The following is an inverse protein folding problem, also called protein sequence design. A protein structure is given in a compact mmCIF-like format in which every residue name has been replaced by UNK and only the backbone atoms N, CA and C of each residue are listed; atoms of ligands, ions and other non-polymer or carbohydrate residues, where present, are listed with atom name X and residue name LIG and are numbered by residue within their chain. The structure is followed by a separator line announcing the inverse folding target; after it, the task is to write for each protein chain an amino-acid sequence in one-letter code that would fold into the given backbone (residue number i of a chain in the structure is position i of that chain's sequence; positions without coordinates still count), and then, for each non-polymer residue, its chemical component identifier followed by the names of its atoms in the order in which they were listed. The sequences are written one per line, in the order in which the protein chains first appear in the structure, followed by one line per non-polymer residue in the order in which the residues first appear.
data_IF_826406590420
#
_entry.id   IF_826406590420
#
_cell.length_a   1.000
_cell.length_b   1.000
_cell.length_c   1.000
_cell.angle_alpha   90.00
_cell.angle_beta   90.00
_cell.angle_gamma   90.00
#
_symmetry.space_group_name_H-M   'P 1'
#
loop_
_entity.id
_entity.type
_entity.pdbx_description
1 polymer ?
#
# COMPACT_ATOMS: atom_id res chain seq x y z
N UNK A 1 5.73 -11.03 -17.21
CA UNK A 1 6.83 -11.30 -16.06
C UNK A 1 6.53 -9.73 -15.91
N UNK A 2 5.44 -9.12 -15.07
CA UNK A 2 5.13 -8.11 -14.61
C UNK A 2 5.15 -7.21 -13.38
N UNK A 3 6.37 -6.76 -12.68
CA UNK A 3 6.97 -6.83 -11.33
C UNK A 3 5.31 -5.19 -11.38
N UNK A 4 4.50 -6.22 -10.67
CA UNK A 4 3.42 -5.23 -10.07
C UNK A 4 3.39 -4.34 -8.94
N UNK A 5 4.68 -3.62 -9.03
CA UNK A 5 4.70 -2.69 -7.94
C UNK A 5 4.06 -1.17 -7.38
N UNK A 6 2.62 -1.69 -7.31
CA UNK A 6 1.81 -0.96 -6.79
C UNK A 6 1.52 -0.97 -4.96
N UNK A 7 1.67 -1.59 -4.35
CA UNK A 7 1.62 -1.50 -2.87
C UNK A 7 2.51 -1.68 -2.26
N UNK A 8 3.92 -1.18 -3.10
CA UNK A 8 4.97 -0.85 -2.56
C UNK A 8 5.03 0.83 -2.04
N UNK A 9 4.14 1.19 -1.91
CA UNK A 9 3.97 3.53 -2.18
C UNK A 9 3.95 4.02 -0.65
N UNK A 10 4.03 3.39 0.76
CA UNK A 10 4.61 3.74 1.26
C UNK A 10 5.57 3.56 2.63
N UNK A 11 6.77 3.61 1.10
CA UNK A 11 8.05 3.50 2.15
C UNK A 11 9.31 4.55 1.28
N UNK A 12 8.85 5.60 0.68
CA UNK A 12 9.91 5.74 -0.40
C UNK A 12 9.31 7.56 -0.73
N UNK A 13 9.19 8.73 0.12
CA UNK A 13 8.82 9.92 -0.70
C UNK A 13 9.30 10.36 1.40
N UNK A 14 10.53 10.19 1.80
CA UNK A 14 11.39 10.66 2.84
C UNK A 14 12.66 10.70 2.48
N UNK A 15 13.32 11.86 2.29
CA UNK A 15 14.72 11.54 2.55
C UNK A 15 15.85 11.46 3.59
N UNK A 16 16.25 9.91 3.62
CA UNK A 16 17.59 9.55 4.30
C UNK A 16 17.11 10.29 5.60
N UNK A 17 16.14 9.88 6.60
CA UNK A 17 16.02 9.30 7.96
C UNK A 17 15.84 8.51 8.05
N UNK A 18 16.52 7.48 9.09
CA UNK A 18 15.83 6.04 9.42
C UNK A 18 14.46 6.25 9.22
N UNK A 19 14.13 5.50 8.64
CA UNK A 19 12.62 5.02 8.24
C UNK A 19 12.18 4.49 9.97
N UNK A 20 11.81 5.84 10.81
CA UNK A 20 11.31 5.64 12.22
C UNK A 20 10.25 4.53 12.26
N UNK A 21 10.56 3.40 11.59
CA UNK A 21 9.25 2.67 11.74
C UNK A 21 8.18 2.84 13.48
N UNK A 22 7.04 3.27 13.64
CA UNK A 22 6.38 3.71 14.58
C UNK A 22 6.57 2.47 15.66
N UNK A 23 6.69 2.47 16.79
CA UNK A 23 6.50 1.06 17.69
C UNK A 23 5.07 0.83 17.70
N UNK A 24 4.89 -0.52 17.33
CA UNK A 24 3.33 -1.56 17.23
C UNK A 24 3.51 -1.55 18.76
N UNK A 25 1.99 -0.74 19.22
CA UNK A 25 1.85 -0.78 20.70
C UNK A 25 1.10 -2.17 20.43
N UNK A 26 1.56 -2.78 22.04
CA UNK A 26 1.26 -3.91 22.21
C UNK A 26 2.40 -5.12 21.60
N UNK A 27 3.59 -4.96 20.91
CA UNK A 27 4.49 -5.94 20.94
C UNK A 27 5.86 -5.25 21.56
N UNK A 28 6.45 -6.43 22.19
CA UNK A 28 7.73 -6.09 22.99
C UNK A 28 8.86 -5.29 21.92
N UNK A 29 9.64 -4.50 22.48
CA UNK A 29 10.99 -3.69 22.26
C UNK A 29 11.68 -4.87 21.42
N UNK A 30 11.55 -5.67 22.34
CA UNK A 30 12.57 -7.32 21.61
C UNK A 30 12.28 -7.61 20.13
N UNK A 31 11.49 -7.39 19.98
CA UNK A 31 10.65 -7.97 19.23
C UNK A 31 10.49 -7.09 17.94
N UNK A 32 10.40 -5.41 18.56
CA UNK A 32 10.65 -4.07 17.30
C UNK A 32 12.50 -4.39 16.81
N UNK A 33 12.71 -4.65 17.51
CA UNK A 33 14.19 -4.54 17.25
C UNK A 33 14.36 -5.90 16.18
N UNK A 34 14.29 -6.63 16.24
CA UNK A 34 14.35 -7.68 15.45
C UNK A 34 13.37 -7.33 14.11
N UNK A 35 12.43 -6.70 13.88
CA UNK A 35 11.87 -6.70 13.16
C UNK A 35 12.81 -5.26 12.29
N UNK A 36 13.31 -4.68 12.58
CA UNK A 36 13.96 -3.65 11.98
C UNK A 36 14.96 -4.20 11.25
N UNK A 37 15.81 -5.06 12.09
CA UNK A 37 16.99 -5.86 11.37
C UNK A 37 17.08 -6.77 10.38
N UNK A 38 15.34 -7.46 10.47
CA UNK A 38 15.37 -7.93 9.31
C UNK A 38 14.65 -7.71 7.94
N UNK A 39 14.42 -6.11 8.11
CA UNK A 39 13.77 -5.15 6.96
C UNK A 39 14.49 -5.24 5.99
N UNK A 40 14.85 -6.23 4.83
CA UNK A 40 14.70 -6.39 3.53
C UNK A 40 12.90 -6.27 3.14
N UNK A 41 12.53 -5.64 2.14
CA UNK A 41 11.13 -4.52 2.37
C UNK A 41 9.96 -5.71 1.94
N UNK A 42 10.29 -6.81 1.50
CA UNK A 42 9.32 -8.02 0.78
C UNK A 42 9.07 -8.91 1.09
N UNK A 43 9.60 -9.88 2.51
CA UNK A 43 9.82 -11.35 2.14
C UNK A 43 9.60 -11.53 3.80
N UNK A 44 9.46 -10.55 5.26
CA UNK A 44 9.65 -11.58 5.81
C UNK A 44 8.50 -11.02 7.08
N UNK A 45 7.70 -9.78 6.78
CA UNK A 45 6.29 -9.38 7.90
C UNK A 45 5.85 -10.78 8.54
N UNK A 46 5.42 -11.32 7.31
CA UNK A 46 4.06 -12.35 7.65
C UNK A 46 5.32 -13.37 8.31
N UNK A 47 6.31 -13.75 8.09
CA UNK A 47 7.56 -14.90 8.84
C UNK A 47 7.60 -14.37 10.68
N UNK A 48 7.73 -13.15 10.57
CA UNK A 48 7.88 -12.26 11.56
C UNK A 48 6.63 -12.26 12.38
N UNK A 49 5.66 -12.28 12.02
CA UNK A 49 3.96 -12.23 12.96
C UNK A 49 4.17 -13.42 13.23
N UNK A 50 3.92 -14.42 12.05
CA UNK A 50 4.28 -15.95 12.73
C UNK A 50 4.78 -16.46 13.80
N UNK A 51 6.45 -15.39 14.07
CA UNK A 51 7.49 -15.88 14.98
C UNK A 51 6.82 -15.26 16.62
N UNK A 52 5.88 -14.52 16.39
CA UNK A 52 5.31 -13.99 17.84
C UNK A 52 4.58 -14.57 18.47
N UNK A 53 4.72 -14.46 19.99
CA UNK A 53 3.39 -15.08 21.09
C UNK A 53 2.26 -14.65 20.25
N UNK A 54 1.34 -15.06 20.60
CA UNK A 54 -0.07 -14.84 20.11
C UNK A 54 -0.48 -13.62 20.73
N UNK A 55 -0.34 -13.29 21.80
CA UNK A 55 -0.97 -11.95 22.12
C UNK A 55 -0.18 -10.42 21.18
N UNK A 56 1.03 -10.95 20.90
CA UNK A 56 1.90 -9.92 20.10
C UNK A 56 1.63 -10.16 18.62
N UNK A 57 1.22 -10.83 18.19
CA UNK A 57 0.81 -11.31 16.90
C UNK A 57 -0.44 -10.85 16.84
N UNK A 58 -1.29 -10.87 17.35
CA UNK A 58 -2.99 -10.72 16.87
C UNK A 58 -2.58 -8.84 17.31
N UNK A 59 -2.08 -8.18 18.16
CA UNK A 59 -1.27 -6.60 18.22
C UNK A 59 -0.77 -6.50 16.68
N UNK A 60 0.21 -6.91 16.21
CA UNK A 60 0.63 -6.58 15.48
C UNK A 60 -0.33 -6.99 13.67
N UNK A 61 -1.04 -8.17 13.72
CA UNK A 61 -1.80 -8.08 13.01
C UNK A 61 -3.51 -7.06 12.64
N UNK A 62 -3.59 -6.48 13.93
CA UNK A 62 -4.25 -5.34 14.19
C UNK A 62 -3.76 -3.88 13.63
N UNK A 63 -2.84 -3.97 14.11
CA UNK A 63 -1.80 -2.64 13.60
C UNK A 63 -1.71 -2.45 12.39
N UNK A 64 -1.23 -4.01 11.54
CA UNK A 64 -1.38 -3.85 10.04
C UNK A 64 -2.45 -3.74 9.00
N UNK A 65 -3.40 -4.04 10.08
CA UNK A 65 -4.93 -3.54 9.45
C UNK A 65 -5.26 -2.58 9.29
N UNK A 66 -5.34 -1.53 10.60
CA UNK A 66 -5.21 0.14 10.65
C UNK A 66 -4.59 0.84 9.56
N UNK A 67 -3.09 -0.04 9.18
CA UNK A 67 -2.52 0.85 8.80
C UNK A 67 -2.93 1.12 7.62
N UNK A 68 -3.39 -0.58 6.61
CA UNK A 68 -3.95 -0.28 5.24
C UNK A 68 -4.97 0.07 5.23
N UNK A 69 -6.26 0.27 5.71
CA UNK A 69 -7.19 0.78 6.24
C UNK A 69 -7.24 2.40 6.56
N UNK A 70 -6.36 2.90 7.10
CA UNK A 70 -5.71 4.28 6.86
C UNK A 70 -4.96 4.60 5.41
N UNK A 71 -4.46 3.82 4.71
CA UNK A 71 -4.18 4.38 3.05
C UNK A 71 -5.19 4.19 2.37
N UNK A 72 -5.69 2.73 2.43
CA UNK A 72 -6.75 2.96 1.71
C UNK A 72 -7.89 4.26 1.54
N UNK A 73 -8.28 4.57 3.01
CA UNK A 73 -8.48 5.71 2.89
C UNK A 73 -8.39 7.13 2.94
N UNK A 74 -7.06 7.22 2.82
CA UNK A 74 -5.80 8.24 2.47
C UNK A 74 -6.38 8.03 0.61
N UNK A 75 -6.02 7.07 0.26
CA UNK A 75 -6.23 6.44 -1.41
C UNK A 75 -7.94 7.73 -1.56
N UNK A 76 -8.17 6.97 -1.38
CA UNK A 76 -10.07 7.19 -1.61
C UNK A 76 -10.19 8.75 -1.17
N UNK A 77 -9.65 9.55 -0.99
CA UNK A 77 -10.11 10.66 -0.41
C UNK A 77 -9.89 11.80 -1.13
N UNK A 78 -8.79 11.55 -2.19
CA UNK A 78 -7.88 12.67 -2.89
C UNK A 78 -8.91 11.96 -4.56
N UNK A 79 -9.89 12.67 -4.97
CA UNK A 79 -10.38 12.32 -6.31
C UNK A 79 -9.10 12.16 -7.65
N UNK A 80 -9.11 11.75 -8.98
CA UNK A 80 -8.12 11.76 -9.81
C UNK A 80 -8.37 12.83 -10.96
N UNK A 81 -7.73 13.67 -10.94
CA UNK A 81 -7.85 14.64 -11.74
C UNK A 81 -8.64 14.31 -13.24
N UNK A 82 -9.54 15.03 -13.88
CA UNK A 82 -10.11 14.55 -14.98
C UNK A 82 -10.69 13.26 -14.99
N UNK A 83 -11.16 12.13 -13.88
CA UNK A 83 -11.94 11.43 -13.59
C UNK A 83 -13.35 11.93 -13.29
N UNK A 84 -14.54 11.71 -13.77
CA UNK A 84 -15.76 11.87 -13.29
C UNK A 84 -16.16 11.55 -12.00
N UNK A 85 -16.92 12.12 -11.18
CA UNK A 85 -17.63 11.64 -9.65
C UNK A 85 -18.05 10.69 -9.29
N UNK A 86 -18.75 10.49 -10.56
CA UNK A 86 -19.76 8.90 -10.58
C UNK A 86 -18.56 7.93 -10.83
N UNK A 87 -17.64 8.25 -11.53
CA UNK A 87 -16.72 6.81 -11.66
C UNK A 87 -15.68 6.43 -10.57
N UNK A 88 -15.21 8.06 -9.93
CA UNK A 88 -14.50 7.82 -8.73
C UNK A 88 -15.68 7.22 -7.50
N UNK A 89 -17.31 7.47 -7.35
CA UNK A 89 -17.36 7.50 -6.30
C UNK A 89 -18.12 5.54 -6.55
N UNK A 90 -18.04 4.83 -7.64
CA UNK A 90 -17.38 3.42 -8.42
C UNK A 90 -16.64 3.09 -7.55
N UNK A 91 -15.24 3.41 -7.89
CA UNK A 91 -14.14 3.17 -7.06
C UNK A 91 -14.18 2.78 -5.90
N UNK A 92 -15.04 3.62 -5.08
CA UNK A 92 -15.11 4.05 -3.84
C UNK A 92 -15.62 2.76 -3.35
N UNK A 93 -16.97 2.40 -3.94
CA UNK A 93 -18.07 1.18 -3.62
C UNK A 93 -17.43 -0.46 -4.38
N UNK A 94 -16.75 -0.34 -5.43
CA UNK A 94 -15.43 -1.43 -5.40
C UNK A 94 -15.23 -1.89 -4.36
N UNK A 95 -13.85 -0.51 -3.96
CA UNK A 95 -12.70 -1.06 -3.08
C UNK A 95 -13.55 -1.25 -1.17
N UNK A 96 -15.09 -1.17 -1.51
CA UNK A 96 -15.90 -1.52 -0.04
C UNK A 96 -16.59 -2.54 0.14
N UNK A 97 -16.29 -3.46 0.44
CA UNK A 97 -15.65 -3.85 1.56
C UNK A 97 -14.20 -3.45 0.73
N UNK A 98 -13.43 -3.65 2.20
CA UNK A 98 -11.91 -3.80 1.86
C UNK A 98 -11.28 -4.98 1.19
N UNK A 99 -10.12 -4.63 0.23
CA UNK A 99 -9.47 -5.62 -0.16
C UNK A 99 -8.92 -6.33 0.09
N UNK A 100 -8.55 -8.22 0.29
CA UNK A 100 -8.51 -9.10 1.01
C UNK A 100 -6.33 -8.83 0.73
N UNK A 101 -6.26 -8.17 -0.18
CA UNK A 101 -5.03 -8.66 -0.44
C UNK A 101 -4.66 -7.78 -2.00
N UNK A 102 -3.48 -8.14 -1.79
CA UNK A 102 -2.74 -7.51 -3.12
C UNK A 102 -3.33 -7.43 -4.73
N UNK A 103 -3.90 -8.48 -4.82
CA UNK A 103 -4.34 -9.68 -5.51
C UNK A 103 -5.84 -9.25 -5.89
N UNK A 104 -6.63 -9.07 -4.66
CA UNK A 104 -8.15 -8.44 -5.02
C UNK A 104 -7.80 -7.76 -5.25
N UNK A 105 -7.25 -6.65 -4.45
CA UNK A 105 -7.19 -4.70 -4.74
C UNK A 105 -6.82 -4.95 -5.90
N UNK A 106 -6.01 -5.74 -7.08
CA UNK A 106 -5.36 -5.31 -8.20
C UNK A 106 -6.69 -5.80 -9.67
N UNK A 107 -7.61 -6.93 -8.88
CA UNK A 107 -8.86 -7.11 -9.44
C UNK A 107 -9.64 -6.27 -9.77
N UNK A 108 -10.19 -5.72 -8.18
CA UNK A 108 -10.80 -4.49 -8.25
C UNK A 108 -10.59 -3.20 -9.19
N UNK A 109 -9.08 -3.00 -9.19
CA UNK A 109 -8.78 -1.83 -9.73
C UNK A 109 -8.82 -1.90 -11.33
N UNK A 110 -8.61 -3.30 -11.60
CA UNK A 110 -8.81 -3.94 -13.26
C UNK A 110 -10.23 -3.58 -13.62
N UNK A 111 -11.28 -4.07 -12.42
CA UNK A 111 -12.93 -4.22 -12.66
C UNK A 111 -13.22 -2.28 -12.64
N UNK A 112 -12.91 -1.21 -12.10
CA UNK A 112 -13.04 -0.61 -12.20
C UNK A 112 -12.50 0.42 -13.36
N UNK A 113 -11.24 0.10 -13.63
CA UNK A 113 -10.72 1.05 -15.20
C UNK A 113 -11.42 0.61 -16.28
N UNK A 114 -11.52 -0.52 -16.44
CA UNK A 114 -12.71 -1.48 -17.47
C UNK A 114 -13.69 -0.99 -17.43
N UNK A 115 -14.34 -0.39 -16.33
CA UNK A 115 -16.02 -0.33 -16.78
C UNK A 115 -15.71 1.92 -16.71
N UNK A 116 -14.77 2.17 -16.66
CA UNK A 116 -14.94 3.77 -17.46
C UNK A 116 -15.09 3.98 -18.47
N UNK A 117 -15.86 4.98 -18.71
CA UNK A 117 -15.78 5.86 -20.05
C UNK A 117 -14.61 6.29 -20.80
N UNK A 118 -14.69 6.32 -21.78
CA UNK A 118 -12.93 6.78 -22.72
C UNK A 118 -12.22 8.02 -21.85
N UNK A 119 -12.90 8.72 -21.90
CA UNK A 119 -12.66 10.01 -21.45
C UNK A 119 -11.92 9.97 -19.72
N UNK A 120 -12.83 9.67 -18.81
CA UNK A 120 -12.17 9.22 -17.54
C UNK A 120 -11.11 7.81 -17.39
N UNK A 121 -10.94 7.27 -18.44
CA UNK A 121 -10.04 6.31 -18.68
C UNK A 121 -9.08 6.95 -19.07
N UNK A 122 -8.78 7.90 -20.03
CA UNK A 122 -7.19 8.84 -20.57
C UNK A 122 -6.81 9.17 -19.28
N UNK A 123 -7.99 10.56 -18.14
CA UNK A 123 -7.49 10.78 -17.01
C UNK A 123 -7.01 9.91 -16.22
N UNK A 124 -7.39 8.49 -16.22
CA UNK A 124 -7.00 8.09 -14.97
C UNK A 124 -5.43 7.43 -15.65
N UNK A 125 -5.33 6.76 -16.73
CA UNK A 125 -4.14 6.22 -17.09
C UNK A 125 -2.82 7.10 -17.20
N UNK A 126 -3.03 8.93 -17.48
CA UNK A 126 -2.34 9.73 -17.37
C UNK A 126 -2.12 10.10 -16.19
N UNK A 127 -2.95 10.11 -14.97
CA UNK A 127 -2.36 10.25 -13.66
C UNK A 127 -1.78 9.38 -12.85
N UNK A 128 -2.15 7.98 -13.51
CA UNK A 128 -0.73 6.48 -13.07
C UNK A 128 0.57 7.09 -13.78
N UNK A 129 0.32 6.98 -15.47
CA UNK A 129 2.00 7.70 -15.83
C UNK A 129 2.75 8.59 -15.19
N UNK A 130 1.83 9.74 -14.33
CA UNK A 130 2.46 10.73 -13.52
C UNK A 130 3.16 10.67 -12.46
N UNK A 131 2.13 9.57 -11.83
CA UNK A 131 3.04 8.81 -10.39
C UNK A 131 3.33 8.02 -10.66
N UNK A 132 4.02 7.27 -11.78
CA UNK A 132 5.10 6.00 -11.84
C UNK A 132 6.45 6.89 -12.40
N UNK A 133 6.11 8.22 -12.96
CA UNK A 133 7.59 9.31 -13.52
C UNK A 133 7.52 9.70 -12.09
N UNK A 134 6.88 10.16 -11.11
CA UNK A 134 7.51 10.52 -9.52
C UNK A 134 8.11 9.99 -9.20
N UNK A 135 7.94 8.75 -8.87
CA UNK A 135 8.78 7.76 -8.69
C UNK A 135 10.18 8.07 -8.16
N UNK A 136 10.49 8.17 -9.46
CA UNK A 136 12.61 8.28 -9.92
C UNK A 136 12.66 6.45 -10.22
N UNK A 137 13.75 6.49 -11.15
CA UNK A 137 14.40 5.01 -10.57
C UNK A 137 15.09 4.35 -9.20
N UNK A 138 14.41 3.39 -9.56
CA UNK A 138 15.24 2.96 -7.91
C UNK A 138 16.04 3.10 -7.49
N UNK A 139 16.59 3.39 -6.29
CA UNK A 139 18.02 3.91 -5.92
C UNK A 139 18.52 2.13 -6.34
N UNK A 140 20.51 2.62 -6.51
CA UNK A 140 21.03 1.65 -6.85
C UNK A 140 21.40 0.78 -5.60
N UNK A 141 21.51 -0.15 -5.85
CA UNK A 141 22.18 -1.32 -4.97
C UNK A 141 23.27 -0.96 -3.90
N UNK A 142 23.42 -0.77 -2.95
CA UNK A 142 24.62 -0.64 -1.86
C UNK A 142 26.01 -1.64 -2.24
N UNK A 143 27.09 -0.78 -2.44
CA UNK A 143 27.96 -1.35 -3.23
C UNK A 143 28.94 -2.25 -1.58
#
# INVERSE_FOLDING_TARGET
MLKLLVLLALAMAIPAAPCAMEDIPGVSKANMERLRQIMDPRLRIEEWENSLPEAERIAAIAHRERIQDKHLTVFLRRDIPGVSKASMDRLRQILNPRPEGPGDFEQKINEWINSLPPEDKAAAEAHRAEMHQKRGPPPPPPF
#
